data_IF_864768410717
#
_entry.id   IF_864768410717
#
_cell.length_a   1.000
_cell.length_b   1.000
_cell.length_c   1.000
_cell.angle_alpha   90.00
_cell.angle_beta   90.00
_cell.angle_gamma   90.00
#
_symmetry.space_group_name_H-M   'P 1'
#
loop_
_entity.id
_entity.type
_entity.pdbx_description
1 polymer ?
#
# COMPACT_ATOMS: atom_id res chain seq x y z
N UNK A 1 -2.65 -21.08 7.85
CA UNK A 1 -1.90 -20.42 9.11
C UNK A 1 -1.17 -19.58 9.09
N UNK A 2 -1.02 -18.70 10.53
CA UNK A 2 -0.45 -17.19 10.63
C UNK A 2 0.75 -18.04 11.21
N UNK A 3 2.27 -17.14 10.66
CA UNK A 3 3.22 -17.50 10.65
C UNK A 3 4.32 -16.82 11.43
N UNK A 4 3.47 -15.23 11.01
CA UNK A 4 5.02 -13.98 11.56
C UNK A 4 3.62 -13.11 11.16
N UNK A 5 4.19 -11.43 11.52
CA UNK A 5 3.53 -10.38 11.18
C UNK A 5 5.13 -9.62 11.59
N UNK A 6 4.85 -8.32 10.41
CA UNK A 6 5.78 -7.14 10.61
C UNK A 6 5.08 -5.77 10.95
N UNK A 7 5.77 -5.35 11.39
CA UNK A 7 5.18 -3.84 11.74
C UNK A 7 5.97 -2.59 10.91
N UNK A 8 5.36 -1.92 9.77
CA UNK A 8 6.23 -0.99 9.17
C UNK A 8 5.31 0.92 9.69
N UNK A 9 6.32 1.21 9.39
CA UNK A 9 6.12 2.84 9.39
C UNK A 9 4.95 3.11 8.03
N UNK A 10 3.92 3.78 8.08
CA UNK A 10 3.12 4.26 6.96
C UNK A 10 3.99 5.82 6.47
N UNK A 11 5.00 5.72 6.47
CA UNK A 11 5.34 7.40 5.89
C UNK A 11 6.04 6.98 4.30
N UNK A 12 5.55 8.54 3.62
CA UNK A 12 5.94 8.18 1.84
C UNK A 12 7.63 8.36 1.96
N UNK A 13 8.11 8.39 3.10
CA UNK A 13 9.41 8.82 3.30
C UNK A 13 10.12 7.50 2.98
N UNK A 14 9.36 6.35 3.62
CA UNK A 14 9.67 5.41 3.09
C UNK A 14 10.21 4.62 1.73
N UNK A 15 9.97 5.08 0.89
CA UNK A 15 10.34 5.11 -0.90
C UNK A 15 11.03 6.95 -1.46
N UNK A 16 12.13 6.22 -2.05
CA UNK A 16 13.43 6.74 -2.18
C UNK A 16 13.00 8.03 -3.13
N UNK A 17 12.39 7.27 -3.78
CA UNK A 17 11.61 8.59 -4.61
C UNK A 17 10.53 9.67 -4.36
N UNK A 18 10.37 9.36 -3.47
CA UNK A 18 9.49 10.69 -2.67
C UNK A 18 10.24 11.16 -1.54
N UNK A 19 11.64 10.87 -1.15
CA UNK A 19 12.35 11.57 -0.14
C UNK A 19 13.54 12.64 -1.12
N UNK A 20 13.95 13.23 -0.33
CA UNK A 20 14.69 14.51 -1.50
C UNK A 20 16.66 14.06 -1.02
N UNK A 21 16.77 14.47 -2.40
CA UNK A 21 18.42 13.98 -1.89
C UNK A 21 18.82 13.72 -0.52
N UNK A 22 18.45 14.99 0.07
CA UNK A 22 19.80 15.20 1.33
C UNK A 22 18.69 13.97 2.60
N UNK A 23 17.70 13.25 2.35
CA UNK A 23 16.93 12.57 3.22
C UNK A 23 17.47 11.53 4.27
N UNK A 24 18.52 11.81 3.85
CA UNK A 24 20.03 10.53 4.68
C UNK A 24 19.78 10.17 5.66
N UNK A 25 18.88 11.05 6.82
CA UNK A 25 18.27 10.81 7.88
C UNK A 25 17.28 9.33 8.25
N UNK A 26 16.41 9.22 6.72
CA UNK A 26 15.29 8.05 7.32
C UNK A 26 16.37 6.84 6.48
N UNK A 27 17.69 6.58 6.06
CA UNK A 27 18.38 5.34 5.45
C UNK A 27 18.14 4.49 6.16
N UNK A 28 18.46 4.63 8.01
CA UNK A 28 19.00 3.71 8.86
C UNK A 28 16.74 2.49 8.99
N UNK A 29 15.83 3.41 8.63
CA UNK A 29 14.21 3.24 9.18
C UNK A 29 14.23 2.46 7.78
N UNK A 30 14.34 3.32 6.78
CA UNK A 30 14.52 2.19 5.27
C UNK A 30 15.01 1.13 5.31
N UNK A 31 16.08 0.79 5.35
CA UNK A 31 16.66 -0.14 5.97
C UNK A 31 16.58 -1.41 6.62
N UNK A 32 15.45 -0.94 8.02
CA UNK A 32 15.27 -1.95 8.67
C UNK A 32 13.69 -2.40 7.96
N UNK A 33 12.76 -1.23 7.54
CA UNK A 33 11.62 -1.69 7.02
C UNK A 33 12.12 -2.49 6.01
N UNK A 34 12.72 -2.82 4.86
CA UNK A 34 13.13 -3.76 3.83
C UNK A 34 13.73 -5.07 4.24
N UNK A 35 14.72 -4.94 6.03
CA UNK A 35 15.25 -6.37 6.21
C UNK A 35 13.92 -6.54 6.33
N UNK A 36 13.18 -6.74 7.75
CA UNK A 36 11.78 -6.81 8.24
C UNK A 36 11.10 -7.16 7.34
N UNK A 37 10.75 -6.95 5.83
CA UNK A 37 9.59 -7.28 4.93
C UNK A 37 10.59 -8.80 3.91
N UNK A 38 11.85 -8.63 4.00
CA UNK A 38 12.56 -9.33 3.33
C UNK A 38 12.88 -10.34 4.01
N UNK A 39 12.54 -10.55 5.78
CA UNK A 39 12.05 -12.01 6.36
C UNK A 39 10.89 -12.21 6.32
N UNK A 40 10.04 -11.35 6.43
CA UNK A 40 8.75 -11.79 6.44
C UNK A 40 8.66 -12.88 4.93
N UNK A 41 8.78 -12.77 4.21
CA UNK A 41 8.86 -12.66 2.89
C UNK A 41 9.50 -14.18 2.77
N UNK A 42 10.52 -14.47 3.27
CA UNK A 42 11.38 -15.65 3.75
C UNK A 42 10.05 -16.91 4.51
N UNK A 43 9.48 -16.47 5.37
CA UNK A 43 8.44 -16.97 5.94
C UNK A 43 7.11 -17.34 5.70
N UNK A 44 6.87 -16.67 4.04
CA UNK A 44 5.61 -16.61 4.13
C UNK A 44 5.02 -16.36 2.57
N UNK A 45 4.41 -16.83 1.86
CA UNK A 45 4.47 -17.18 0.27
C UNK A 45 2.79 -16.40 0.58
N UNK A 46 1.85 -15.87 1.20
CA UNK A 46 0.51 -15.40 1.58
C UNK A 46 0.72 -14.36 2.26
N UNK A 47 0.44 -12.90 2.21
CA UNK A 47 0.56 -11.72 3.17
C UNK A 47 -1.17 -11.59 3.16
N UNK A 48 -0.97 -11.04 4.49
CA UNK A 48 -2.29 -10.01 4.27
C UNK A 48 -2.02 -9.08 5.02
N UNK A 49 -2.22 -7.63 4.42
CA UNK A 49 -1.90 -5.94 4.07
C UNK A 49 -2.72 -5.83 5.26
N UNK A 50 -2.68 -5.43 6.51
CA UNK A 50 -3.43 -4.35 7.16
C UNK A 50 -3.14 -3.11 7.45
N UNK A 51 -3.85 -1.51 7.76
CA UNK A 51 -3.65 -0.67 7.79
C UNK A 51 -4.96 0.72 7.72
N UNK A 52 -4.18 1.96 8.68
CA UNK A 52 -5.33 3.11 8.47
C UNK A 52 -6.21 3.21 6.79
N UNK A 53 -6.79 3.59 6.91
CA UNK A 53 -7.40 4.58 5.48
C UNK A 53 -6.87 5.67 5.91
N UNK A 54 -6.82 6.84 4.83
CA UNK A 54 -6.35 7.69 4.74
C UNK A 54 -7.49 9.03 4.44
N UNK A 55 -8.46 8.88 4.22
CA UNK A 55 -10.04 9.42 3.74
C UNK A 55 -10.21 9.68 5.08
N UNK A 56 -10.59 10.80 4.60
CA UNK A 56 -10.83 11.81 5.48
C UNK A 56 -12.46 11.14 6.25
N UNK A 57 -12.60 11.12 7.45
CA UNK A 57 -13.99 10.69 7.93
C UNK A 57 -15.01 11.41 7.82
N UNK A 58 -15.77 11.37 6.85
CA UNK A 58 -16.90 12.34 6.52
C UNK A 58 -17.69 12.29 7.73
N UNK A 59 -18.32 13.16 8.01
CA UNK A 59 -19.04 13.21 9.24
C UNK A 59 -20.42 13.05 8.69
N UNK A 60 -20.58 12.26 9.07
CA UNK A 60 -22.40 11.76 8.59
C UNK A 60 -23.19 12.66 8.67
N UNK A 61 -23.76 13.65 7.95
CA UNK A 61 -24.38 14.88 8.09
C UNK A 61 -26.04 14.21 7.29
N UNK A 62 -27.14 14.62 7.99
CA UNK A 62 -28.44 13.99 7.38
C UNK A 62 -29.01 12.53 7.54
N UNK A 63 -30.61 11.93 7.03
CA UNK A 63 -31.10 11.12 7.30
C UNK A 63 -30.01 10.21 6.56
N UNK A 64 -29.01 10.11 5.69
CA UNK A 64 -28.28 9.25 4.82
C UNK A 64 -27.33 9.00 5.58
N UNK A 65 -26.45 9.29 6.90
CA UNK A 65 -25.85 9.75 7.78
C UNK A 65 -25.83 8.00 8.51
N UNK A 66 -26.86 7.77 8.40
CA UNK A 66 -27.12 6.26 9.01
C UNK A 66 -26.78 5.09 8.46
N UNK A 67 -26.40 5.04 6.97
CA UNK A 67 -26.03 4.11 6.17
C UNK A 67 -24.50 4.97 6.58
N UNK A 68 -23.71 4.56 7.65
CA UNK A 68 -22.45 4.31 8.07
C UNK A 68 -22.77 2.94 7.30
N UNK A 69 -21.62 2.86 6.34
CA UNK A 69 -21.10 1.21 5.82
C UNK A 69 -20.29 1.43 7.12
N UNK A 70 -20.89 0.38 7.98
CA UNK A 70 -20.14 0.09 8.79
C UNK A 70 -19.42 -1.42 8.80
N UNK A 71 -19.85 -1.50 7.53
CA UNK A 71 -18.50 -3.06 6.74
C UNK A 71 -17.45 -2.46 7.09
N UNK A 72 -16.52 -2.99 7.25
CA UNK A 72 -14.80 -3.12 7.42
C UNK A 72 -14.87 -3.40 5.58
N UNK A 73 -14.27 -1.89 5.05
CA UNK A 73 -14.16 -2.53 3.54
C UNK A 73 -13.03 -3.50 3.84
N UNK A 74 -13.52 -4.69 3.52
CA UNK A 74 -13.03 -6.06 3.27
C UNK A 74 -12.94 -6.51 1.59
N UNK A 75 -11.57 -6.74 1.40
CA UNK A 75 -10.84 -7.48 0.33
C UNK A 75 -11.12 -7.67 -1.05
N UNK A 76 -12.56 -7.14 -1.67
CA UNK A 76 -12.81 -6.96 -2.70
C UNK A 76 -13.20 -5.55 -3.16
N UNK A 77 -13.30 -4.91 -2.44
CA UNK A 77 -14.21 -3.46 -3.08
C UNK A 77 -13.06 -2.71 -3.11
N UNK A 78 -11.68 -3.02 -2.51
CA UNK A 78 -10.19 -2.16 -2.32
C UNK A 78 -9.72 -2.46 -3.58
N UNK A 79 -9.16 -1.58 -4.54
CA UNK A 79 -8.12 -1.26 -5.25
C UNK A 79 -6.98 -1.85 -4.77
N UNK A 80 -6.38 -2.87 -5.81
CA UNK A 80 -5.33 -3.56 -5.82
C UNK A 80 -4.07 -2.81 -6.11
N UNK A 81 -4.53 -1.88 -7.27
CA UNK A 81 -3.14 -0.94 -7.78
C UNK A 81 -3.30 0.39 -7.13
N UNK A 82 -2.18 1.22 -7.21
CA UNK A 82 -2.55 2.68 -6.94
C UNK A 82 -1.08 3.17 -7.34
N UNK A 83 -0.91 4.47 -7.30
CA UNK A 83 0.00 5.91 -7.47
C UNK A 83 0.62 6.32 -6.39
N UNK A 84 1.97 6.50 -5.65
CA UNK A 84 2.27 8.02 -5.32
C UNK A 84 2.13 9.22 -5.72
N UNK A 85 1.59 9.05 -6.97
CA UNK A 85 1.41 10.52 -7.64
C UNK A 85 0.92 11.89 -6.57
N UNK A 86 -0.29 11.50 -5.78
CA UNK A 86 -0.10 12.49 -4.82
C UNK A 86 0.57 12.89 -3.53
N UNK A 87 1.97 12.49 -3.60
CA UNK A 87 2.59 12.58 -3.05
C UNK A 87 3.95 13.51 -3.94
N UNK A 88 3.88 13.49 -5.57
CA UNK A 88 4.67 14.31 -6.02
C UNK A 88 5.62 13.28 -7.30
N UNK A 89 5.04 12.04 -6.92
CA UNK A 89 5.91 10.88 -8.00
C UNK A 89 5.01 10.10 -8.21
N UNK A 90 4.76 9.90 -9.69
CA UNK A 90 4.00 8.70 -10.31
C UNK A 90 4.72 7.49 -10.28
N UNK A 91 4.82 7.15 -9.16
CA UNK A 91 5.04 5.42 -8.63
C UNK A 91 4.12 4.49 -8.64
N UNK A 92 3.95 3.85 -10.22
CA UNK A 92 2.74 3.18 -9.31
C UNK A 92 3.40 1.58 -9.02
N UNK A 93 2.26 0.79 -7.75
CA UNK A 93 2.48 -0.12 -7.52
C UNK A 93 1.34 -1.15 -7.11
N UNK A 94 1.75 -2.44 -6.70
CA UNK A 94 0.53 -3.12 -6.97
C UNK A 94 0.62 -4.27 -5.34
N UNK A 95 -0.66 -4.58 -5.15
CA UNK A 95 -0.92 -5.69 -3.94
C UNK A 95 -0.72 -6.97 -4.60
N UNK A 96 -1.26 -7.16 -5.89
CA UNK A 96 -1.47 -8.38 -6.40
C UNK A 96 -0.26 -8.32 -7.80
N UNK A 97 0.11 -9.11 -7.72
CA UNK A 97 0.80 -9.07 -8.87
C UNK A 97 0.44 -9.86 -10.20
N UNK A 98 -0.67 -10.85 -9.95
CA UNK A 98 -1.77 -11.34 -10.97
C UNK A 98 -2.45 -9.85 -12.29
N UNK A 99 -2.51 -9.08 -11.13
CA UNK A 99 -3.21 -7.79 -11.78
C UNK A 99 -2.32 -6.60 -12.54
N UNK A 100 -1.00 -6.89 -12.11
CA UNK A 100 0.24 -6.33 -12.67
C UNK A 100 0.41 -6.95 -13.76
N UNK A 101 0.18 -8.51 -13.89
CA UNK A 101 0.41 -9.29 -15.07
C UNK A 101 -0.78 -8.74 -16.21
N UNK A 102 -1.85 -9.06 -15.63
CA UNK A 102 -2.90 -8.70 -16.64
C UNK A 102 -3.04 -7.42 -17.07
N UNK A 103 -2.73 -6.37 -16.28
CA UNK A 103 -2.70 -4.84 -16.73
C UNK A 103 -1.64 -4.61 -18.00
N UNK A 104 -0.29 -5.01 -18.25
CA UNK A 104 0.49 -5.45 -19.41
C UNK A 104 0.59 -6.40 -20.01
N UNK A 105 -0.85 -7.19 -20.24
CA UNK A 105 -1.21 -7.50 -21.36
C UNK A 105 -2.87 -6.70 -21.81
N UNK A 106 -2.90 -5.95 -20.73
CA UNK A 106 -4.04 -4.99 -21.81
C UNK A 106 -3.78 -3.76 -21.77
N UNK A 107 -4.17 -3.35 -23.49
CA UNK A 107 -3.70 -2.05 -24.32
C UNK A 107 -4.39 -1.17 -23.01
N UNK A 108 -5.07 -1.11 -22.66
CA UNK A 108 -6.17 -0.26 -21.90
C UNK A 108 -5.52 0.44 -20.39
N UNK A 109 -5.29 1.83 -20.15
CA UNK A 109 -4.77 1.85 -18.81
C UNK A 109 -6.04 1.74 -17.84
N UNK A 110 -5.16 0.87 -16.24
CA UNK A 110 -6.22 0.48 -15.71
C UNK A 110 -6.53 2.26 -14.73
N UNK A 111 -7.72 1.79 -14.51
CA UNK A 111 -8.35 2.64 -13.66
C UNK A 111 -7.78 3.00 -12.18
N UNK A 112 -6.87 3.56 -12.02
CA UNK A 112 -5.82 3.56 -10.38
C UNK A 112 -7.12 3.93 -9.29
N UNK A 113 -7.79 3.51 -8.49
CA UNK A 113 -8.94 4.03 -7.71
C UNK A 113 -8.04 4.30 -6.53
N UNK A 114 -8.39 5.61 -5.35
CA UNK A 114 -7.36 5.59 -4.89
C UNK A 114 -6.75 4.90 -3.28
N UNK A 115 -5.52 4.33 -2.86
CA UNK A 115 -5.23 3.51 -2.72
C UNK A 115 -4.84 4.16 -1.12
N UNK A 116 -5.43 3.60 0.36
CA UNK A 116 -4.58 4.68 1.67
C UNK A 116 -3.30 4.83 1.66
N UNK A 117 -2.63 5.63 2.15
CA UNK A 117 -0.92 5.61 2.35
C UNK A 117 -0.58 4.34 2.63
N UNK A 118 -1.19 3.46 3.91
CA UNK A 118 -0.96 2.22 4.35
C UNK A 118 -0.51 0.93 3.60
N UNK A 119 -2.21 1.09 2.19
CA UNK A 119 -1.66 0.34 1.45
C UNK A 119 -0.88 0.58 -0.18
N UNK A 120 -0.73 1.73 -0.12
CA UNK A 120 0.36 1.81 -1.26
C UNK A 120 1.86 2.00 -0.55
N UNK A 121 2.31 1.71 0.76
CA UNK A 121 3.26 1.44 1.47
C UNK A 121 3.82 0.04 1.36
N UNK A 122 2.70 -0.63 1.54
CA UNK A 122 2.47 -2.58 1.41
C UNK A 122 2.82 -2.84 0.12
N UNK A 123 2.06 -2.53 -0.93
CA UNK A 123 2.72 -2.72 -2.33
C UNK A 123 3.96 -2.14 -2.64
N UNK A 124 4.60 -1.04 -2.70
CA UNK A 124 5.64 -0.76 -2.25
C UNK A 124 6.89 -2.11 -1.58
N UNK A 125 6.54 -2.06 -0.55
CA UNK A 125 7.21 -3.04 0.01
C UNK A 125 7.54 -4.70 0.20
N UNK A 126 6.12 -5.08 -1.06
CA UNK A 126 6.30 -6.39 -1.45
C UNK A 126 7.47 -6.28 -2.55
N UNK A 127 7.18 -5.24 -3.76
CA UNK A 127 8.39 -5.67 -4.41
C UNK A 127 9.57 -5.11 -4.55
N UNK A 128 9.98 -4.33 -3.30
CA UNK A 128 11.12 -4.99 -2.06
C UNK A 128 11.53 -5.80 -1.39
N UNK A 129 10.54 -6.90 -1.78
CA UNK A 129 11.45 -8.35 -1.28
C UNK A 129 11.38 -9.31 -2.55
N UNK A 130 11.14 -8.57 -3.92
CA UNK A 130 11.37 -9.84 -4.77
C UNK A 130 9.93 -10.24 -5.77
N UNK A 131 8.55 -9.71 -5.36
CA UNK A 131 7.44 -9.74 -5.99
C UNK A 131 6.78 -11.07 -5.86
#
# INVERSE_FOLDING_TARGET
MFSCAVFVPSAPLLVPELAGPDAVDTRPVREATRSAVRALAASATRWVALGADDAPAVPASGPAAAVLTDRPRCGTDVAVTGTFARFGVDLPVTLDPAVEEACAQADAEPVRPRLPLSMLIAAWLREQAGG
#
